data_IF_401863166737
#
_entry.id   IF_401863166737
#
_cell.length_a   1.000
_cell.length_b   1.000
_cell.length_c   1.000
_cell.angle_alpha   90.00
_cell.angle_beta   90.00
_cell.angle_gamma   90.00
#
_symmetry.space_group_name_H-M   'P 1'
#
loop_
_entity.id
_entity.type
_entity.pdbx_description
1 polymer ?
#
# COMPACT_ATOMS: atom_id res chain seq x y z
N UNK A 1 -24.62 55.63 -23.26
CA UNK A 1 -23.66 54.81 -22.82
C UNK A 1 -24.10 53.20 -22.03
N UNK A 2 -25.40 53.02 -22.36
CA UNK A 2 -25.66 51.69 -21.93
C UNK A 2 -25.46 50.43 -22.96
N UNK A 3 -24.74 50.71 -24.41
CA UNK A 3 -24.12 49.64 -25.12
C UNK A 3 -22.81 49.54 -25.15
N UNK A 4 -21.83 50.40 -24.37
CA UNK A 4 -20.29 49.88 -23.68
C UNK A 4 -20.84 48.71 -22.73
N UNK A 5 -21.49 49.19 -21.78
CA UNK A 5 -21.95 48.13 -20.52
C UNK A 5 -22.48 47.10 -20.84
N UNK A 6 -23.17 46.58 -21.89
CA UNK A 6 -23.41 45.24 -22.04
C UNK A 6 -22.28 44.60 -22.75
N UNK A 7 -21.41 45.21 -23.57
CA UNK A 7 -20.06 44.78 -24.20
C UNK A 7 -19.43 44.49 -22.85
N UNK A 8 -19.24 45.55 -22.11
CA UNK A 8 -17.96 44.76 -21.21
C UNK A 8 -18.52 43.21 -20.05
N UNK A 9 -20.07 43.52 -20.23
CA UNK A 9 -20.35 42.27 -18.97
C UNK A 9 -20.37 41.03 -20.26
N UNK A 10 -20.43 41.25 -21.57
CA UNK A 10 -20.46 39.97 -22.17
C UNK A 10 -18.80 39.42 -22.34
N UNK A 11 -18.08 40.46 -22.09
CA UNK A 11 -16.29 40.15 -22.57
C UNK A 11 -15.83 39.42 -21.17
N UNK A 12 -16.47 39.81 -19.95
CA UNK A 12 -16.28 39.50 -18.33
C UNK A 12 -17.19 38.04 -18.56
N UNK A 13 -18.10 37.68 -19.15
CA UNK A 13 -18.76 36.45 -18.67
C UNK A 13 -17.95 35.00 -19.72
N UNK A 14 -17.81 36.13 -20.55
CA UNK A 14 -16.59 35.08 -21.71
C UNK A 14 -15.33 34.55 -21.38
N UNK A 15 -14.51 35.33 -20.28
CA UNK A 15 -13.33 35.49 -19.75
C UNK A 15 -13.58 34.43 -18.82
N UNK A 16 -14.68 34.58 -18.02
CA UNK A 16 -14.71 34.02 -16.43
C UNK A 16 -15.43 31.90 -17.03
N UNK A 17 -15.86 32.08 -18.17
CA UNK A 17 -16.40 30.52 -18.61
C UNK A 17 -14.93 30.11 -19.21
N UNK A 18 -14.33 30.70 -20.23
CA UNK A 18 -13.18 30.22 -20.50
C UNK A 18 -12.26 29.86 -19.79
N UNK A 19 -12.16 30.44 -18.43
CA UNK A 19 -10.87 30.68 -17.32
C UNK A 19 -11.53 28.95 -16.82
N UNK A 20 -12.67 28.84 -16.24
CA UNK A 20 -13.47 27.77 -15.86
C UNK A 20 -13.10 26.19 -16.33
N UNK A 21 -13.40 26.66 -17.66
CA UNK A 21 -13.13 25.36 -18.42
C UNK A 21 -11.65 25.19 -18.68
N UNK A 22 -11.12 25.80 -19.01
CA UNK A 22 -9.26 25.53 -18.81
C UNK A 22 -8.73 24.63 -17.77
N UNK A 23 -9.11 25.48 -16.38
CA UNK A 23 -8.84 24.77 -15.14
C UNK A 23 -9.38 22.94 -14.92
N UNK A 24 -10.44 22.98 -15.79
CA UNK A 24 -11.40 21.79 -15.14
C UNK A 24 -10.60 20.82 -16.18
N UNK A 25 -10.67 20.85 -17.64
CA UNK A 25 -9.74 20.99 -18.38
C UNK A 25 -8.10 19.86 -18.35
N UNK A 26 -7.57 21.24 -17.74
CA UNK A 26 -6.20 20.29 -17.08
C UNK A 26 -6.05 19.87 -15.59
N UNK A 27 -7.28 19.89 -14.86
CA UNK A 27 -7.84 19.15 -13.80
C UNK A 27 -7.65 17.56 -14.18
N UNK A 28 -8.52 17.11 -14.86
CA UNK A 28 -9.12 15.90 -15.56
C UNK A 28 -8.03 15.18 -16.48
N UNK A 29 -6.87 16.29 -16.98
CA UNK A 29 -5.66 15.64 -17.80
C UNK A 29 -4.33 15.79 -16.78
N UNK A 30 -4.52 16.35 -15.69
CA UNK A 30 -3.59 15.80 -14.47
C UNK A 30 -3.62 14.53 -13.83
N UNK A 31 -5.10 14.11 -13.72
CA UNK A 31 -5.70 12.84 -13.23
C UNK A 31 -5.46 11.78 -13.83
N UNK A 32 -5.73 11.76 -15.34
CA UNK A 32 -5.69 10.86 -16.60
C UNK A 32 -4.32 10.40 -16.10
N UNK A 33 -3.51 11.51 -16.04
CA UNK A 33 -1.89 11.26 -16.59
C UNK A 33 -1.34 9.84 -14.71
N UNK A 34 -1.41 10.43 -13.96
CA UNK A 34 -1.14 9.97 -12.76
C UNK A 34 -2.04 8.23 -12.56
N UNK A 35 -3.39 8.69 -13.19
CA UNK A 35 -3.84 7.26 -12.77
C UNK A 35 -3.49 6.26 -14.40
N UNK A 36 -2.98 6.53 -15.26
CA UNK A 36 -2.30 5.75 -16.48
C UNK A 36 -1.04 5.42 -15.22
N UNK A 37 0.09 6.32 -14.98
CA UNK A 37 1.32 5.72 -14.61
C UNK A 37 1.35 4.84 -13.55
N UNK A 38 0.15 5.02 -12.59
CA UNK A 38 0.15 4.04 -11.27
C UNK A 38 -1.05 2.51 -11.45
N UNK A 39 -1.69 2.93 -12.88
CA UNK A 39 -2.09 1.28 -13.69
C UNK A 39 -0.81 0.42 -13.88
N UNK A 40 0.16 1.67 -14.62
CA UNK A 40 1.06 0.62 -15.18
C UNK A 40 2.18 -0.11 -14.10
N UNK A 41 2.40 0.94 -13.30
CA UNK A 41 3.09 -0.21 -11.71
C UNK A 41 2.45 -1.35 -11.34
N UNK A 42 1.08 -0.79 -11.38
CA UNK A 42 0.67 -1.78 -10.29
C UNK A 42 0.32 -3.05 -11.25
N UNK A 43 0.45 -2.61 -12.44
CA UNK A 43 0.15 -4.30 -13.59
C UNK A 43 1.38 -4.90 -13.74
N UNK A 44 2.38 -4.20 -13.74
CA UNK A 44 4.10 -4.40 -13.74
C UNK A 44 4.35 -5.26 -12.39
N UNK A 45 3.79 -4.63 -10.79
CA UNK A 45 3.95 -5.73 -9.87
C UNK A 45 2.88 -6.74 -9.92
N UNK A 46 2.31 -7.09 -10.70
CA UNK A 46 1.27 -8.04 -10.87
C UNK A 46 1.91 -8.81 -11.70
N UNK A 47 2.49 -8.59 -12.53
CA UNK A 47 2.84 -9.36 -13.31
C UNK A 47 4.51 -9.88 -13.12
N UNK A 48 5.23 -9.32 -12.26
CA UNK A 48 6.34 -9.39 -11.80
C UNK A 48 6.59 -10.79 -10.28
N UNK A 49 4.94 -10.65 -9.82
CA UNK A 49 4.63 -11.84 -8.79
C UNK A 49 5.15 -11.20 -7.80
N UNK A 50 5.89 -10.21 -7.91
CA UNK A 50 6.50 -9.64 -6.11
C UNK A 50 5.23 -9.47 -4.93
N UNK A 51 3.93 -9.98 -5.17
CA UNK A 51 3.06 -9.77 -3.79
C UNK A 51 2.41 -11.16 -3.91
N UNK A 52 3.19 -12.43 -4.25
CA UNK A 52 3.07 -13.94 -4.10
C UNK A 52 2.89 -13.91 -2.26
N UNK A 53 2.41 -14.12 -1.94
CA UNK A 53 2.34 -14.39 -0.04
C UNK A 53 2.93 -15.58 -0.59
N UNK A 54 3.70 -16.36 0.32
CA UNK A 54 3.89 -17.88 -0.18
C UNK A 54 3.02 -19.05 0.31
N UNK A 55 2.44 -20.03 -0.66
CA UNK A 55 1.37 -20.38 -0.30
C UNK A 55 1.53 -21.62 1.04
N UNK A 56 2.48 -21.44 1.81
CA UNK A 56 2.60 -22.31 2.91
C UNK A 56 1.28 -21.68 4.23
N UNK A 57 0.80 -22.39 4.26
CA UNK A 57 -0.14 -22.85 5.08
C UNK A 57 0.43 -21.97 6.69
N UNK A 58 0.15 -21.67 7.41
CA UNK A 58 0.41 -21.02 8.76
C UNK A 58 0.57 -22.22 9.50
N UNK A 59 1.59 -22.48 9.93
CA UNK A 59 1.50 -23.46 10.93
C UNK A 59 0.48 -23.13 11.91
N UNK A 60 -0.23 -24.36 12.69
CA UNK A 60 -0.96 -24.48 13.82
C UNK A 60 -0.33 -23.83 14.83
N UNK A 61 -1.09 -23.26 16.34
CA UNK A 61 -0.64 -22.87 17.50
C UNK A 61 0.50 -24.36 17.77
N UNK A 62 -0.77 -25.40 17.78
CA UNK A 62 0.15 -26.61 18.63
C UNK A 62 1.03 -26.64 17.89
N UNK A 63 1.37 -27.22 16.20
CA UNK A 63 2.41 -27.68 15.89
C UNK A 63 3.99 -26.57 16.32
N UNK A 64 3.45 -25.47 16.79
CA UNK A 64 4.81 -24.28 16.68
C UNK A 64 4.80 -24.69 18.31
N UNK A 65 4.04 -25.09 19.25
CA UNK A 65 3.94 -25.22 20.57
C UNK A 65 5.13 -26.91 20.87
N UNK A 66 4.45 -27.48 19.32
CA UNK A 66 4.84 -28.86 19.76
C UNK A 66 6.69 -28.89 19.63
N UNK A 67 6.66 -27.90 18.27
CA UNK A 67 8.16 -27.64 18.25
C UNK A 67 9.04 -26.86 18.76
N UNK A 68 8.65 -26.13 19.61
CA UNK A 68 9.58 -25.71 21.37
C UNK A 68 9.41 -26.40 21.94
N UNK A 69 8.54 -27.04 22.52
CA UNK A 69 8.83 -28.62 23.06
C UNK A 69 9.70 -29.64 22.87
N UNK A 70 10.17 -29.66 21.86
CA UNK A 70 10.47 -30.72 20.83
C UNK A 70 12.24 -30.43 21.31
N UNK A 71 12.80 -29.39 21.61
CA UNK A 71 13.89 -28.44 21.66
C UNK A 71 14.69 -28.78 20.86
N UNK A 72 14.26 -28.04 20.16
CA UNK A 72 15.13 -27.22 18.86
C UNK A 72 15.76 -26.21 19.41
N UNK A 73 16.73 -25.91 19.02
CA UNK A 73 17.89 -24.73 19.37
C UNK A 73 17.51 -23.73 18.33
N UNK A 74 17.09 -22.40 18.95
CA UNK A 74 16.41 -21.12 18.56
C UNK A 74 17.89 -20.06 18.72
N UNK A 75 18.26 -19.47 17.77
CA UNK A 75 19.40 -18.55 17.95
C UNK A 75 18.69 -17.29 18.67
N UNK A 76 17.31 -16.98 18.20
CA UNK A 76 16.63 -16.04 18.17
C UNK A 76 15.19 -15.96 18.45
N UNK A 77 15.04 -15.67 19.73
CA UNK A 77 13.27 -15.65 20.31
C UNK A 77 12.60 -14.05 19.97
N UNK A 78 11.42 -14.12 19.53
CA UNK A 78 10.78 -12.63 19.79
C UNK A 78 9.74 -12.83 20.33
N UNK A 79 9.51 -12.15 21.35
CA UNK A 79 8.28 -12.19 21.68
C UNK A 79 7.67 -10.86 21.15
N UNK A 80 6.04 -11.21 20.84
CA UNK A 80 5.46 -10.07 19.78
C UNK A 80 5.41 -9.65 19.18
N UNK A 81 4.21 -10.13 17.86
CA UNK A 81 4.24 -9.88 16.30
C UNK A 81 4.28 -8.44 16.22
N UNK A 82 3.69 -7.28 16.16
CA UNK A 82 3.73 -6.18 16.25
C UNK A 82 4.85 -5.35 14.88
N UNK A 83 4.94 -4.23 14.49
CA UNK A 83 5.78 -3.53 13.93
C UNK A 83 6.93 -3.99 14.43
N UNK A 84 7.66 -3.45 15.54
CA UNK A 84 8.72 -3.89 16.06
C UNK A 84 9.34 -5.30 15.82
N UNK A 85 8.80 -6.59 16.18
CA UNK A 85 8.45 -7.57 16.26
C UNK A 85 8.81 -8.01 14.42
N UNK A 86 8.26 -7.91 13.53
CA UNK A 86 8.47 -7.97 12.80
C UNK A 86 9.18 -7.50 12.00
N UNK A 87 10.12 -6.12 12.16
CA UNK A 87 11.06 -5.64 11.73
C UNK A 87 12.57 -6.70 12.03
N UNK A 88 12.43 -6.86 13.78
CA UNK A 88 13.50 -7.44 14.47
C UNK A 88 13.24 -9.10 13.66
N UNK A 89 12.53 -9.69 13.48
CA UNK A 89 12.01 -11.18 12.67
C UNK A 89 12.53 -11.01 11.43
N UNK A 90 12.38 -10.06 10.37
CA UNK A 90 12.94 -9.96 9.21
C UNK A 90 14.60 -10.01 9.20
N UNK A 91 14.79 -8.55 9.64
CA UNK A 91 16.02 -8.55 10.07
C UNK A 91 17.32 -10.43 10.68
N UNK A 92 16.38 -11.12 11.56
CA UNK A 92 17.38 -12.35 11.98
C UNK A 92 17.32 -13.01 10.34
N UNK A 93 15.92 -13.32 9.92
CA UNK A 93 15.79 -13.68 8.44
C UNK A 93 16.94 -13.89 7.44
N UNK A 94 17.33 -12.27 7.45
CA UNK A 94 18.16 -11.97 6.20
C UNK A 94 19.78 -11.98 6.38
N UNK A 95 19.64 -12.28 7.61
CA UNK A 95 20.81 -12.82 8.97
C UNK A 95 21.18 -14.80 7.86
N UNK A 96 20.39 -15.08 7.97
CA UNK A 96 20.49 -16.46 7.99
C UNK A 96 20.40 -17.36 9.21
N UNK A 97 19.71 -16.71 10.30
CA UNK A 97 19.87 -16.76 11.61
C UNK A 97 18.31 -18.03 11.89
N UNK A 98 18.08 -19.17 12.47
CA UNK A 98 16.79 -19.73 12.70
C UNK A 98 16.32 -19.07 13.67
N UNK A 99 14.77 -18.22 13.60
CA UNK A 99 13.97 -17.42 14.45
C UNK A 99 12.54 -18.42 14.75
N UNK A 100 12.21 -17.99 16.14
CA UNK A 100 10.88 -17.98 16.00
C UNK A 100 10.00 -16.66 16.86
N UNK A 101 9.00 -16.32 16.48
CA UNK A 101 8.13 -15.43 16.96
C UNK A 101 6.71 -15.81 17.48
N UNK A 102 6.34 -15.86 18.27
CA UNK A 102 5.39 -15.63 19.30
C UNK A 102 4.49 -14.79 19.26
N UNK A 103 3.10 -14.89 19.11
CA UNK A 103 2.16 -13.47 19.39
C UNK A 103 0.94 -14.06 20.03
N UNK A 104 0.68 -13.28 20.84
CA UNK A 104 -0.81 -13.38 22.07
C UNK A 104 -1.97 -13.50 21.10
N UNK A 105 -2.09 -13.71 20.05
CA UNK A 105 -3.57 -12.91 19.36
C UNK A 105 -4.33 -14.19 18.68
N UNK A 106 -5.21 -14.54 19.43
CA UNK A 106 -6.68 -15.09 19.27
C UNK A 106 -7.16 -15.05 17.52
N UNK A 107 -6.68 -14.08 16.66
CA UNK A 107 -7.31 -13.99 15.21
C UNK A 107 -6.78 -13.97 14.19
N UNK A 108 -6.18 -15.58 13.72
CA UNK A 108 -5.49 -14.89 12.55
C UNK A 108 -5.59 -16.47 11.58
N UNK A 109 -6.89 -16.60 11.72
CA UNK A 109 -7.25 -18.60 10.74
C UNK A 109 -9.06 -18.08 10.97
N UNK A 110 -9.42 -16.89 10.01
CA UNK A 110 -10.40 -17.41 8.91
C UNK A 110 -10.14 -16.67 7.63
#
# INVERSE_FOLDING_TARGET
MFTSRLARAGAAVGLAAAGVYTLDVTNESRFRRQMKEYFRTAHADRLAELNRRPPSALPSRKEIVDSLKAGEEYDVLVIGGGATGAGVALDAQTRGEWLLTISNSESCLT
#
